data_IF_923324925792
#
_entry.id   IF_923324925792
#
_cell.length_a   1.000
_cell.length_b   1.000
_cell.length_c   1.000
_cell.angle_alpha   90.00
_cell.angle_beta   90.00
_cell.angle_gamma   90.00
#
_symmetry.space_group_name_H-M   'P 1'
#
loop_
_entity.id
_entity.type
_entity.pdbx_description
1 polymer ?
#
# COMPACT_ATOMS: atom_id res chain seq x y z
N UNK A 1 -12.71 10.84 0.24
CA UNK A 1 -11.18 10.10 -0.59
C UNK A 1 -10.33 10.24 0.09
N UNK A 2 -9.73 9.84 1.33
CA UNK A 2 -9.14 9.64 2.40
C UNK A 2 -7.61 9.06 2.34
N UNK A 3 -6.40 9.16 2.36
CA UNK A 3 -5.21 8.11 2.94
C UNK A 3 -4.97 7.76 3.77
N UNK A 4 -5.31 6.71 4.34
CA UNK A 4 -5.34 5.80 5.94
C UNK A 4 -3.77 5.42 6.12
N UNK A 5 -3.07 6.34 7.51
CA UNK A 5 -1.84 6.59 8.06
C UNK A 5 -1.80 5.34 8.89
N UNK A 6 -0.17 4.85 9.13
CA UNK A 6 -0.48 3.87 10.22
C UNK A 6 -1.20 3.88 11.57
N UNK A 7 -1.31 4.95 11.83
CA UNK A 7 -2.25 5.57 13.33
C UNK A 7 -3.66 4.92 13.08
N UNK A 8 -4.24 5.00 11.86
CA UNK A 8 -5.54 4.93 11.44
C UNK A 8 -6.11 3.33 11.22
N UNK A 9 -4.93 3.14 10.35
CA UNK A 9 -5.00 1.38 10.50
C UNK A 9 -4.93 0.77 11.53
N UNK A 10 -4.75 1.12 12.41
CA UNK A 10 -4.97 0.35 13.81
C UNK A 10 -6.33 0.39 14.20
N UNK A 11 -6.92 1.05 13.75
CA UNK A 11 -8.41 1.32 14.18
C UNK A 11 -9.11 -0.36 13.33
N UNK A 12 -8.66 -0.66 12.33
CA UNK A 12 -9.01 -1.09 11.43
C UNK A 12 -8.43 -3.05 11.42
N UNK A 13 -7.68 -2.92 12.14
CA UNK A 13 -6.99 -4.47 12.20
C UNK A 13 -5.60 -4.36 13.01
N UNK A 14 -6.04 -5.32 13.93
CA UNK A 14 -5.57 -5.71 15.19
C UNK A 14 -3.51 -6.25 14.81
N UNK A 15 -2.40 -5.89 15.49
CA UNK A 15 -1.36 -5.90 15.35
C UNK A 15 -0.73 -7.81 15.30
N UNK A 16 -2.06 -8.82 15.84
CA UNK A 16 -2.01 -9.92 15.65
C UNK A 16 -2.20 -10.27 14.21
N UNK A 17 -3.47 -9.84 13.82
CA UNK A 17 -4.19 -9.81 12.40
C UNK A 17 -2.78 -9.45 11.30
N UNK A 18 -2.49 -8.63 11.81
CA UNK A 18 -1.28 -8.12 10.07
C UNK A 18 -0.11 -8.89 10.33
N UNK A 19 0.43 -9.62 11.73
CA UNK A 19 1.44 -10.64 11.67
C UNK A 19 0.92 -11.72 10.18
N UNK A 20 -0.52 -11.91 10.30
CA UNK A 20 -0.71 -12.61 9.19
C UNK A 20 -0.01 -12.14 7.49
N UNK A 21 0.03 -10.99 7.83
CA UNK A 21 0.95 -11.09 5.92
C UNK A 21 2.37 -10.98 6.02
N UNK A 22 3.08 -11.30 7.32
CA UNK A 22 4.56 -11.09 7.01
C UNK A 22 4.95 -12.22 6.25
N UNK A 23 5.90 -11.87 5.86
CA UNK A 23 7.14 -12.73 5.40
C UNK A 23 8.32 -12.87 6.50
N UNK A 24 8.36 -14.17 6.52
CA UNK A 24 9.59 -14.81 7.28
C UNK A 24 10.54 -14.73 6.58
N UNK A 25 11.24 -14.53 5.44
CA UNK A 25 11.86 -13.82 4.73
C UNK A 25 12.70 -12.97 4.56
N UNK A 26 11.99 -11.99 5.44
CA UNK A 26 12.05 -10.60 5.38
C UNK A 26 12.20 -10.39 6.69
N UNK A 27 13.74 -10.07 6.49
CA UNK A 27 14.60 -9.86 7.75
C UNK A 27 14.57 -8.25 8.79
N UNK A 28 14.62 -7.32 7.73
CA UNK A 28 13.90 -6.29 8.04
C UNK A 28 12.60 -5.98 8.24
N UNK A 29 12.36 -5.68 9.79
CA UNK A 29 10.84 -5.18 10.34
C UNK A 29 9.90 -4.17 9.75
N UNK A 30 11.00 -3.45 9.30
CA UNK A 30 9.83 -2.15 8.96
C UNK A 30 9.42 -2.37 7.69
N UNK A 31 10.41 -3.18 6.80
CA UNK A 31 9.87 -3.67 5.77
C UNK A 31 8.82 -4.59 5.39
N UNK A 32 9.16 -5.10 6.25
CA UNK A 32 8.07 -6.35 6.35
C UNK A 32 6.67 -5.41 7.18
N UNK A 33 6.62 -4.42 7.98
CA UNK A 33 5.32 -4.51 8.77
C UNK A 33 4.24 -3.64 7.15
N UNK A 34 5.60 -2.65 6.39
CA UNK A 34 5.12 -1.80 5.44
C UNK A 34 4.49 -2.78 4.09
N UNK A 35 5.09 -4.37 4.07
CA UNK A 35 4.55 -5.33 3.39
C UNK A 35 3.10 -5.37 3.66
N UNK A 36 2.86 -5.33 4.92
CA UNK A 36 1.97 -6.07 5.43
C UNK A 36 0.80 -5.07 5.64
N UNK A 37 0.94 -4.03 5.36
CA UNK A 37 -0.13 -2.64 5.36
C UNK A 37 -0.45 -2.84 4.07
N UNK A 38 0.27 -3.21 3.31
CA UNK A 38 0.01 -3.16 1.47
C UNK A 38 -0.85 -4.37 1.26
N UNK A 39 -0.56 -5.30 1.55
CA UNK A 39 -1.43 -6.61 1.77
C UNK A 39 -2.51 -6.46 2.42
N UNK A 40 -2.62 -6.14 3.50
CA UNK A 40 -4.08 -5.72 4.28
C UNK A 40 -4.90 -5.05 3.39
N UNK A 41 -4.62 -4.02 2.42
CA UNK A 41 -5.32 -3.00 1.67
C UNK A 41 -5.61 -3.66 0.02
N UNK A 42 -4.46 -4.73 0.13
CA UNK A 42 -4.84 -5.48 -1.29
C UNK A 42 -5.48 -6.83 -1.37
N UNK A 43 -5.93 -7.07 0.23
CA UNK A 43 -6.32 -8.59 0.58
C UNK A 43 -8.03 -7.88 0.32
N UNK A 44 -8.54 -8.82 0.39
CA UNK A 44 -10.71 -8.80 0.22
C UNK A 44 -10.65 -8.42 1.69
N UNK A 45 -9.99 -8.58 2.82
CA UNK A 45 -10.20 -8.18 3.94
C UNK A 45 -10.33 -6.96 4.39
N UNK A 46 -10.04 -5.61 3.33
CA UNK A 46 -10.33 -4.35 3.08
C UNK A 46 -11.81 -4.17 2.41
N UNK A 47 -12.25 -5.07 1.98
CA UNK A 47 -13.69 -5.24 1.79
C UNK A 47 -14.84 -5.24 2.76
N UNK A 48 -13.94 -5.05 3.89
CA UNK A 48 -14.80 -5.39 5.18
C UNK A 48 -14.32 -3.74 6.00
N UNK A 49 -13.37 -3.41 5.68
CA UNK A 49 -13.13 -1.83 6.15
C UNK A 49 -14.11 -0.12 5.14
N UNK A 50 -14.94 0.22 6.39
CA UNK A 50 -16.04 0.85 6.36
C UNK A 50 -15.52 2.04 5.62
N UNK A 51 -14.66 2.24 4.18
CA UNK A 51 -14.18 3.04 3.83
C UNK A 51 -14.60 2.95 2.51
N UNK A 52 -14.81 4.49 1.74
CA UNK A 52 -14.81 4.31 0.32
C UNK A 52 -13.55 3.50 -0.68
N UNK A 53 -14.37 3.06 -2.04
CA UNK A 53 -13.33 2.55 -2.74
C UNK A 53 -12.05 3.17 -3.08
N UNK A 54 -12.17 4.51 -3.33
CA UNK A 54 -11.05 5.41 -3.42
C UNK A 54 -9.87 5.11 -2.49
N UNK A 55 -10.48 5.04 -0.91
CA UNK A 55 -9.80 5.59 0.08
C UNK A 55 -9.13 4.29 0.10
N UNK A 56 -9.48 3.15 0.11
CA UNK A 56 -9.12 1.83 -0.10
C UNK A 56 -7.75 1.55 -1.07
N UNK A 57 -7.80 2.51 -2.69
CA UNK A 57 -6.85 1.94 -3.54
C UNK A 57 -5.85 2.70 -3.86
N UNK A 58 -6.10 4.32 -3.07
CA UNK A 58 -4.90 5.02 -3.12
C UNK A 58 -4.38 4.94 -1.12
N UNK A 59 -4.98 4.23 -0.34
CA UNK A 59 -4.32 3.97 0.73
C UNK A 59 -3.09 2.62 0.26
N UNK A 60 -3.67 1.46 -0.56
CA UNK A 60 -3.17 0.50 -1.18
C UNK A 60 -1.63 1.18 -2.02
N UNK A 61 -1.84 1.74 -2.87
CA UNK A 61 -0.45 2.83 -3.32
C UNK A 61 0.32 3.46 -2.78
N UNK A 62 0.07 4.10 -1.39
CA UNK A 62 0.49 5.01 -0.47
C UNK A 62 1.49 3.93 0.37
N UNK A 63 0.80 2.58 1.14
CA UNK A 63 1.93 2.08 1.43
C UNK A 63 2.60 0.73 0.46
N UNK A 64 2.43 0.43 -0.57
CA UNK A 64 3.22 -0.17 -1.72
C UNK A 64 4.25 1.34 -2.07
N UNK A 65 3.90 2.25 -2.34
CA UNK A 65 5.03 3.12 -2.45
C UNK A 65 6.43 3.03 -1.04
N UNK A 66 6.03 3.25 -0.02
CA UNK A 66 6.67 3.40 1.17
C UNK A 66 7.18 1.75 0.96
N UNK A 67 6.42 0.29 0.80
CA UNK A 67 6.97 -0.67 0.99
C UNK A 67 8.59 -0.42 -0.24
N UNK A 68 8.02 -0.24 -1.27
CA UNK A 68 9.41 -0.11 -2.98
C UNK A 68 9.97 0.53 -2.14
N UNK A 69 10.38 1.40 -1.54
CA UNK A 69 11.28 2.73 -1.16
C UNK A 69 12.04 1.90 -0.35
N UNK A 70 11.52 1.32 1.00
CA UNK A 70 11.91 0.82 1.97
C UNK A 70 12.67 -0.61 1.11
N UNK A 71 12.14 -1.05 0.45
CA UNK A 71 12.69 -2.20 -0.41
C UNK A 71 14.16 -2.11 -0.97
N UNK A 72 13.83 -0.72 -1.91
CA UNK A 72 15.01 -0.47 -2.62
C UNK A 72 16.83 0.12 -1.79
N UNK A 73 16.15 1.09 -0.55
CA UNK A 73 17.27 0.97 0.64
C UNK A 73 17.95 -0.33 1.27
N UNK A 74 16.67 -1.66 1.03
CA UNK A 74 17.47 -2.79 1.68
C UNK A 74 18.55 -3.64 1.09
N UNK A 75 17.66 -3.69 -0.22
CA UNK A 75 17.97 -4.83 -1.07
C UNK A 75 18.38 -4.16 -2.74
N UNK A 76 18.05 -2.77 -2.90
CA UNK A 76 18.56 -2.20 -4.07
C UNK A 76 17.34 -2.27 -4.99
N UNK A 77 17.82 -1.72 -5.95
CA UNK A 77 16.66 -1.41 -7.14
C UNK A 77 15.90 -2.71 -7.35
N UNK A 78 14.59 -2.72 -7.91
CA UNK A 78 14.05 -4.09 -8.23
C UNK A 78 13.39 -3.99 -9.43
N UNK A 79 13.48 -4.44 -10.66
CA UNK A 79 12.11 -3.90 -11.93
C UNK A 79 11.18 -4.71 -11.61
N UNK A 80 11.35 -5.87 -10.93
CA UNK A 80 10.05 -6.34 -10.87
C UNK A 80 8.60 -5.62 -9.81
N UNK A 81 9.52 -5.31 -8.86
CA UNK A 81 8.77 -4.31 -7.68
C UNK A 81 8.63 -3.21 -8.91
N UNK A 82 8.64 -2.43 -9.68
CA UNK A 82 9.09 -1.31 -10.16
C UNK A 82 7.19 -1.83 -11.35
N UNK A 83 7.65 -2.50 -11.50
CA UNK A 83 6.69 -3.24 -12.57
C UNK A 83 5.34 -3.77 -11.89
N UNK A 84 5.60 -3.86 -10.65
CA UNK A 84 4.17 -4.57 -10.02
C UNK A 84 3.49 -2.85 -9.53
N UNK A 85 4.40 -1.72 -9.45
CA UNK A 85 3.92 -0.47 -9.17
C UNK A 85 3.07 0.38 -10.41
N UNK A 86 3.56 -0.36 -11.53
CA UNK A 86 2.43 0.27 -13.00
C UNK A 86 1.23 -0.70 -13.15
N UNK A 87 1.67 -1.83 -12.76
CA UNK A 87 0.52 -2.91 -12.51
C UNK A 87 -0.99 -2.12 -11.40
N UNK A 88 -0.09 -1.70 -10.40
CA UNK A 88 -0.98 -1.46 -9.27
C UNK A 88 -1.78 -0.30 -9.81
N UNK A 89 -0.89 1.07 -11.02
CA UNK A 89 -1.76 2.13 -11.21
C UNK A 89 -2.72 1.56 -12.30
N UNK A 90 -2.54 0.52 -13.23
CA UNK A 90 -3.46 0.11 -13.98
C UNK A 90 -4.88 -0.31 -13.32
N UNK A 91 -4.40 -0.86 -12.39
CA UNK A 91 -5.45 -1.73 -11.66
C UNK A 91 -6.62 -0.77 -10.91
N UNK A 92 -5.74 0.43 -10.28
CA UNK A 92 -6.61 2.17 -10.47
C UNK A 92 -7.34 2.60 -11.28
N UNK A 93 -6.52 2.46 -12.25
CA UNK A 93 -7.62 3.23 -13.59
C UNK A 93 -8.93 1.94 -13.72
N UNK A 94 -8.15 1.19 -13.72
CA UNK A 94 -9.75 0.08 -14.04
C UNK A 94 -10.71 0.05 -12.93
N UNK A 95 -10.18 -0.01 -12.08
CA UNK A 95 -11.48 -0.10 -10.88
C UNK A 95 -12.08 1.57 -10.31
N UNK A 96 -11.17 2.39 -10.62
CA UNK A 96 -12.44 3.69 -10.02
C UNK A 96 -12.75 4.28 -11.06
N UNK A 97 -14.31 4.55 -11.21
CA UNK A 97 -15.18 5.05 -12.75
C UNK A 97 -14.36 6.19 -12.87
N UNK A 98 -13.98 7.38 -12.13
CA UNK A 98 -13.34 8.65 -12.41
C UNK A 98 -11.68 8.40 -12.78
N UNK A 99 -10.99 7.09 -12.89
CA UNK A 99 -9.86 7.13 -13.26
C UNK A 99 -8.93 7.63 -12.28
N UNK A 100 -7.55 7.75 -12.49
CA UNK A 100 -6.45 7.72 -11.73
C UNK A 100 -6.28 9.48 -11.59
N UNK A 101 -6.03 9.74 -10.51
CA UNK A 101 -5.64 10.78 -9.46
C UNK A 101 -4.07 11.42 -9.49
N UNK A 102 -3.87 11.70 -10.64
CA UNK A 102 -2.59 11.80 -11.29
C UNK A 102 -1.82 12.97 -10.26
N UNK A 103 -2.30 13.75 -9.37
CA UNK A 103 -1.91 14.89 -8.70
C UNK A 103 -1.90 14.00 -7.35
N UNK A 104 -2.19 13.13 -6.95
CA UNK A 104 -2.64 12.18 -5.74
C UNK A 104 -1.54 11.51 -5.65
N UNK A 105 -1.28 10.73 -6.79
CA UNK A 105 -0.09 9.85 -7.22
C UNK A 105 1.10 10.54 -6.93
N UNK A 106 1.47 11.48 -7.36
CA UNK A 106 2.77 12.45 -7.62
C UNK A 106 3.03 12.99 -5.89
N UNK A 107 1.78 13.42 -5.16
CA UNK A 107 2.12 13.55 -3.77
C UNK A 107 2.25 12.68 -3.30
N UNK A 108 2.35 11.12 -3.15
CA UNK A 108 2.57 9.83 -2.54
C UNK A 108 3.47 9.71 -3.10
N UNK A 109 4.43 9.64 -4.11
CA UNK A 109 5.89 9.40 -4.50
C UNK A 109 6.61 10.76 -4.15
N UNK A 110 6.62 12.07 -3.93
CA UNK A 110 6.95 12.59 -3.55
C UNK A 110 7.09 13.20 -1.87
N UNK A 111 6.41 12.15 -1.04
CA UNK A 111 5.86 12.42 0.30
C UNK A 111 5.26 14.02 0.77
N UNK A 112 4.07 14.57 -0.05
CA UNK A 112 3.68 15.42 0.16
C UNK A 112 2.50 15.73 1.10
N UNK A 113 2.54 14.32 1.76
CA UNK A 113 1.43 13.79 1.65
C UNK A 113 1.26 13.27 3.46
#
# INVERSE_FOLDING_TARGET
MKIIKEDELKNFITNEELRKFYNVNIDDNRLNELLAYYTFFKSNDAGSVPLDKQSIYYSMYFWFAQFKERHFEVYGPDEGIEQEGFKLLEEIDYQLEEGIDWGLIEKIELKAI
#
